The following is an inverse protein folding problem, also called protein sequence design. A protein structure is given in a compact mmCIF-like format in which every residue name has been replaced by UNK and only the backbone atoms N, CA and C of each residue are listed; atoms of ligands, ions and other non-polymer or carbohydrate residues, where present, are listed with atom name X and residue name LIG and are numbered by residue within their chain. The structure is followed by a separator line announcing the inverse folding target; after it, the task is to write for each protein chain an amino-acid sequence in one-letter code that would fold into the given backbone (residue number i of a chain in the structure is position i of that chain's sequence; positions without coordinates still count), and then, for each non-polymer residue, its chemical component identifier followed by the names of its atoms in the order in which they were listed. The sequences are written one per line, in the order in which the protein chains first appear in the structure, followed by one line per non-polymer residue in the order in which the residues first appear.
data_IF_463347295685
#
_entry.id   IF_463347295685
#
_cell.length_a   1.000
_cell.length_b   1.000
_cell.length_c   1.000
_cell.angle_alpha   90.00
_cell.angle_beta   90.00
_cell.angle_gamma   90.00
#
_symmetry.space_group_name_H-M   'P 1'
#
loop_
_entity.id
_entity.type
_entity.pdbx_description
1 polymer ?
#
# COMPACT_ATOMS: atom_id res chain seq x y z
N UNK A 1 23.61 -6.02 -1.55
CA UNK A 1 23.77 -5.09 -0.67
C UNK A 1 24.07 -5.60 0.59
N UNK A 2 23.50 -5.80 1.17
CA UNK A 2 23.54 -6.14 2.56
C UNK A 2 24.96 -7.78 2.68
N UNK A 3 25.30 -8.47 1.84
CA UNK A 3 25.87 -8.93 1.21
C UNK A 3 27.15 -8.34 1.10
N UNK A 4 27.02 -6.99 1.26
CA UNK A 4 28.79 -6.03 0.86
C UNK A 4 28.54 -5.12 2.04
N UNK A 5 27.86 -5.71 3.30
CA UNK A 5 28.26 -4.93 4.30
C UNK A 5 27.65 -3.33 5.08
N UNK A 6 26.71 -3.21 3.61
CA UNK A 6 25.33 -2.12 4.24
C UNK A 6 24.46 -2.25 5.65
N UNK A 7 24.70 -1.62 6.31
CA UNK A 7 23.69 -1.51 7.68
C UNK A 7 22.55 -0.82 7.02
N UNK A 8 21.12 -1.44 8.07
CA UNK A 8 19.73 -1.36 7.38
C UNK A 8 19.27 0.32 7.33
N UNK A 9 20.23 1.15 7.92
CA UNK A 9 20.14 3.03 7.64
C UNK A 9 20.37 3.34 6.73
N UNK A 10 21.21 3.07 5.96
CA UNK A 10 22.13 3.27 5.11
C UNK A 10 21.05 2.88 3.62
N UNK A 11 20.67 1.45 3.86
CA UNK A 11 19.59 1.17 2.82
C UNK A 11 18.06 1.81 3.34
N UNK A 12 17.90 2.07 4.09
CA UNK A 12 16.76 2.79 4.14
C UNK A 12 16.51 4.11 3.71
N UNK A 13 17.70 4.96 4.06
CA UNK A 13 18.26 6.04 3.44
C UNK A 13 18.63 6.11 2.15
N UNK A 14 18.91 5.22 1.02
CA UNK A 14 19.08 4.77 -0.28
C UNK A 14 17.51 4.78 -0.41
N UNK A 15 16.53 3.91 -0.05
CA UNK A 15 15.46 3.70 -0.78
C UNK A 15 14.50 5.43 -0.50
N UNK A 16 14.99 6.16 0.26
CA UNK A 16 14.21 7.49 0.71
C UNK A 16 15.20 8.40 -0.39
N UNK A 17 15.93 8.37 -0.64
CA UNK A 17 16.53 8.70 -2.23
C UNK A 17 15.58 8.44 -3.45
N UNK A 18 15.90 7.16 -3.26
CA UNK A 18 15.06 6.54 -4.34
C UNK A 18 13.39 6.63 -4.98
N UNK A 19 13.04 7.10 -3.96
CA UNK A 19 11.66 7.32 -3.37
C UNK A 19 11.46 8.90 -3.81
N UNK A 20 12.32 9.49 -3.44
CA UNK A 20 12.07 11.73 -3.60
C UNK A 20 12.49 11.28 -5.07
N UNK A 21 13.51 10.48 -6.13
CA UNK A 21 14.01 10.78 -7.13
C UNK A 21 12.37 10.42 -8.29
N UNK A 22 11.66 9.45 -7.82
CA UNK A 22 10.60 9.32 -8.41
C UNK A 22 9.08 9.76 -7.88
N UNK A 23 9.17 10.30 -6.95
CA UNK A 23 7.89 11.07 -6.68
C UNK A 23 7.50 12.06 -7.70
N UNK A 24 8.56 12.70 -7.97
CA UNK A 24 8.66 14.14 -9.20
C UNK A 24 8.27 13.73 -10.65
N UNK A 25 8.41 12.32 -11.00
CA UNK A 25 8.16 11.68 -12.19
C UNK A 25 6.87 11.39 -12.07
N UNK A 26 6.43 10.54 -10.84
CA UNK A 26 5.37 9.73 -11.02
C UNK A 26 3.78 10.74 -10.95
N UNK A 27 3.81 11.36 -9.93
CA UNK A 27 2.95 12.66 -9.77
C UNK A 27 2.49 13.18 -10.87
N UNK A 28 3.55 13.33 -12.43
CA UNK A 28 2.92 13.67 -13.53
C UNK A 28 2.14 12.71 -14.35
N UNK A 29 2.62 11.18 -14.19
CA UNK A 29 1.64 9.90 -14.71
C UNK A 29 0.67 9.50 -14.32
N UNK A 30 0.31 9.56 -13.14
CA UNK A 30 -0.54 9.01 -12.35
C UNK A 30 -2.02 9.57 -12.03
N UNK A 31 -1.89 11.07 -12.82
CA UNK A 31 -3.01 12.15 -12.92
C UNK A 31 -4.12 11.90 -13.86
N UNK A 32 -3.51 11.03 -14.86
CA UNK A 32 -4.82 10.42 -15.81
C UNK A 32 -5.28 8.99 -15.71
N UNK A 33 -4.71 7.90 -14.65
CA UNK A 33 -4.76 6.25 -14.68
C UNK A 33 -5.26 6.00 -13.08
N UNK A 34 -6.47 7.28 -12.60
CA UNK A 34 -7.20 6.66 -11.15
C UNK A 34 -7.88 5.42 -11.78
N UNK A 35 -7.53 4.07 -11.70
CA UNK A 35 -8.67 2.96 -11.48
C UNK A 35 -8.07 1.94 -12.52
N UNK A 36 -6.84 2.05 -13.11
CA UNK A 36 -5.98 0.68 -13.46
C UNK A 36 -5.19 0.16 -12.36
N UNK A 37 -5.71 -0.76 -12.28
CA UNK A 37 -4.84 -2.03 -10.98
C UNK A 37 -4.34 -3.45 -12.00
N UNK A 38 -2.82 -2.66 -11.81
CA UNK A 38 -2.45 -4.61 -12.52
C UNK A 38 -2.71 -5.81 -12.13
N UNK A 39 -3.66 -5.93 -10.99
CA UNK A 39 -3.71 -6.96 -10.60
C UNK A 39 -5.53 -7.18 -10.61
N UNK A 40 -6.07 -8.08 -10.69
CA UNK A 40 -6.99 -8.65 -10.75
C UNK A 40 -8.00 -8.10 -9.05
N UNK A 41 -9.33 -7.92 -9.21
CA UNK A 41 -10.11 -7.84 -7.31
C UNK A 41 -9.88 -9.14 -7.11
N UNK A 42 -9.35 -9.21 -5.58
CA UNK A 42 -9.36 -9.83 -4.48
C UNK A 42 -7.91 -10.65 -4.48
N UNK A 43 -7.03 -10.12 -5.39
CA UNK A 43 -5.52 -10.72 -5.54
C UNK A 43 -5.14 -9.82 -4.21
N UNK A 44 -3.45 -10.56 -3.72
CA UNK A 44 -3.17 -9.82 -2.69
C UNK A 44 -2.70 -8.43 -2.87
N UNK A 45 -1.90 -8.46 -4.10
CA UNK A 45 -1.62 -6.86 -5.06
C UNK A 45 -2.59 -5.68 -4.93
N UNK A 46 -3.81 -6.35 -5.44
CA UNK A 46 -4.50 -5.67 -5.40
C UNK A 46 -5.67 -4.83 -3.87
N UNK A 47 -5.37 -6.39 -3.00
CA UNK A 47 -6.05 -5.78 -1.58
C UNK A 47 -4.86 -4.49 -1.21
N UNK A 48 -3.86 -4.72 -1.19
CA UNK A 48 -2.77 -3.50 -0.48
C UNK A 48 -2.98 -2.33 -1.53
N UNK A 49 -3.57 -2.49 -2.52
CA UNK A 49 -3.46 -0.72 -3.03
C UNK A 49 -4.28 -0.14 -2.39
N UNK A 50 -5.69 -1.08 -2.52
CA UNK A 50 -7.19 -0.42 -2.28
C UNK A 50 -7.52 -0.10 -0.57
N UNK A 51 -6.74 -0.81 0.40
CA UNK A 51 -6.61 -0.35 1.23
C UNK A 51 -5.48 0.53 1.77
N UNK A 52 -4.31 1.03 1.00
CA UNK A 52 -3.52 2.08 0.66
C UNK A 52 -4.60 3.34 0.64
N UNK A 53 -5.88 3.38 -0.58
CA UNK A 53 -6.07 4.21 -1.19
C UNK A 53 -7.21 4.63 0.20
N UNK A 54 -7.91 3.53 0.93
CA UNK A 54 -9.24 3.54 1.92
C UNK A 54 -7.96 4.66 3.09
N UNK A 55 -6.86 4.00 3.33
CA UNK A 55 -6.28 5.16 4.29
C UNK A 55 -5.75 6.46 4.07
N UNK A 56 -5.56 6.56 2.83
CA UNK A 56 -5.48 8.09 2.11
C UNK A 56 -6.56 8.57 1.96
N UNK A 57 -7.85 8.50 2.29
CA UNK A 57 -8.94 8.62 1.48
C UNK A 57 -9.30 9.73 3.19
N UNK A 58 -9.16 8.26 4.27
CA UNK A 58 -9.15 8.41 5.31
C UNK A 58 -8.72 9.70 6.25
N UNK A 59 -7.43 9.56 5.87
CA UNK A 59 -6.80 10.70 6.40
C UNK A 59 -6.89 12.05 6.02
N UNK A 60 -7.40 11.95 4.41
CA UNK A 60 -7.56 13.47 3.67
C UNK A 60 -8.81 14.04 4.06
N UNK A 61 -9.71 13.32 4.44
CA UNK A 61 -11.32 13.40 4.35
C UNK A 61 -11.76 14.07 6.04
N UNK A 62 -11.29 13.04 6.73
CA UNK A 62 -11.35 12.86 8.01
C UNK A 62 -10.11 13.21 9.07
N UNK A 63 -8.52 13.16 9.09
CA UNK A 63 -7.93 13.68 10.07
C UNK A 63 -7.24 15.08 9.86
N UNK A 64 -6.88 15.32 8.13
CA UNK A 64 -6.12 16.63 8.36
C UNK A 64 -7.07 17.92 8.06
N UNK A 65 -8.40 17.60 8.24
CA UNK A 65 -9.44 18.76 8.07
C UNK A 65 -9.81 19.23 9.60
N UNK A 66 -9.98 17.80 10.37
CA UNK A 66 -10.18 17.99 12.22
C UNK A 66 -8.63 18.66 12.80
N UNK A 67 -7.40 18.06 12.16
CA UNK A 67 -6.70 18.70 12.81
C UNK A 67 -5.94 20.21 12.76
N UNK A 68 -6.58 20.12 11.46
CA UNK A 68 -6.33 22.08 11.09
C UNK A 68 -7.37 22.74 11.92
N UNK A 69 -8.75 22.18 11.99
CA UNK A 69 -9.34 22.93 12.46
C UNK A 69 -9.49 23.06 14.37
N UNK A 70 -8.75 22.04 15.12
CA UNK A 70 -8.12 21.93 16.25
C UNK A 70 -7.32 23.07 16.46
N UNK A 71 -5.93 23.05 15.00
CA UNK A 71 -4.99 23.84 15.59
C UNK A 71 -5.65 25.67 15.09
N UNK A 72 -6.39 25.59 14.68
CA UNK A 72 -6.75 27.40 15.02
C UNK A 72 -8.14 27.16 15.81
N UNK A 73 -8.66 26.67 16.43
CA UNK A 73 -9.84 26.98 16.90
C UNK A 73 -9.47 26.09 18.62
N UNK A 74 -8.94 25.53 18.93
CA UNK A 74 -8.36 25.12 19.79
C UNK A 74 -9.42 24.25 21.31
N UNK A 75 -10.25 23.64 20.31
CA UNK A 75 -11.37 23.56 21.27
C UNK A 75 -11.93 22.34 21.62
N UNK A 76 -11.82 21.60 22.82
CA UNK A 76 -11.69 20.09 23.10
C UNK A 76 -12.34 19.34 22.85
N UNK A 77 -13.31 19.35 21.58
CA UNK A 77 -14.70 18.62 20.98
C UNK A 77 -13.90 18.29 19.63
N UNK A 78 -12.62 19.17 18.80
CA UNK A 78 -11.94 18.86 17.83
C UNK A 78 -10.45 18.18 17.98
N UNK A 79 -10.41 17.87 19.79
CA UNK A 79 -9.37 17.14 20.33
C UNK A 79 -9.48 16.04 20.61
N UNK A 80 -11.15 15.58 21.11
CA UNK A 80 -11.44 14.38 21.48
C UNK A 80 -11.98 13.76 19.80
N UNK A 81 -12.36 14.56 19.23
CA UNK A 81 -12.88 13.77 17.23
C UNK A 81 -11.22 13.35 16.70
N UNK A 82 -9.71 14.43 16.77
CA UNK A 82 -8.68 13.66 16.06
C UNK A 82 -7.93 13.15 16.89
N UNK A 83 -7.96 12.97 18.27
CA UNK A 83 -7.83 11.39 18.99
C UNK A 83 -8.58 10.22 18.77
N UNK A 84 -9.98 10.34 18.32
CA UNK A 84 -10.68 9.15 17.88
C UNK A 84 -10.06 8.45 16.52
N UNK A 85 -10.00 9.61 15.79
CA UNK A 85 -10.04 9.29 14.62
C UNK A 85 -8.41 8.73 14.26
N UNK A 86 -7.50 9.35 15.47
CA UNK A 86 -6.02 8.65 15.51
C UNK A 86 -6.41 7.18 15.94
N UNK A 87 -7.18 7.00 17.30
CA UNK A 87 -7.04 5.42 16.91
C UNK A 87 -7.67 4.75 16.39
N UNK A 88 -8.63 5.32 15.17
CA UNK A 88 -8.89 4.53 14.03
C UNK A 88 -7.81 3.91 13.15
N UNK A 89 -7.01 5.08 13.04
CA UNK A 89 -6.02 4.66 12.05
C UNK A 89 -4.98 3.94 12.61
N UNK A 90 -5.04 3.75 13.49
CA UNK A 90 -4.28 2.20 14.33
C UNK A 90 -4.39 0.94 13.57
N UNK A 91 -6.18 0.66 13.33
CA UNK A 91 -5.99 -0.49 12.29
C UNK A 91 -5.26 -0.59 11.01
N UNK A 92 -4.69 0.09 11.05
CA UNK A 92 -3.25 0.02 9.76
C UNK A 92 -2.42 -1.16 10.18
N UNK A 93 -2.42 -1.86 11.32
CA UNK A 93 -1.43 -2.64 12.28
C UNK A 93 -2.20 -3.84 11.64
N UNK A 94 -3.02 -4.01 11.04
CA UNK A 94 -3.63 -5.33 10.21
C UNK A 94 -3.12 -5.00 9.07
N UNK A 95 -3.35 -3.92 8.16
CA UNK A 95 -2.25 -3.89 7.05
C UNK A 95 -0.83 -4.22 6.98
N UNK A 96 -0.20 -3.71 8.07
CA UNK A 96 1.47 -3.59 8.24
C UNK A 96 1.44 -5.43 8.50
N UNK A 97 0.75 -6.02 9.83
CA UNK A 97 0.73 -7.04 10.02
C UNK A 97 0.63 -8.35 8.99
N UNK A 98 -0.49 -7.88 8.12
CA UNK A 98 -0.49 -8.71 7.11
C UNK A 98 0.91 -8.83 5.73
N UNK A 99 1.45 -7.80 5.36
CA UNK A 99 2.37 -7.35 4.55
C UNK A 99 3.62 -8.19 5.58
N UNK A 100 3.80 -7.73 6.90
CA UNK A 100 5.15 -8.49 7.95
C UNK A 100 4.79 -10.05 7.32
N UNK A 101 4.33 -10.61 7.96
CA UNK A 101 3.67 -11.97 8.17
C UNK A 101 3.47 -12.64 6.95
N UNK A 102 3.09 -12.30 5.86
CA UNK A 102 2.75 -12.83 4.79
C UNK A 102 3.29 -12.43 3.03
N UNK A 103 3.39 -11.42 2.85
CA UNK A 103 4.52 -11.13 1.78
C UNK A 103 6.08 -11.07 2.23
N UNK A 104 6.66 -10.62 3.58
CA UNK A 104 7.80 -10.73 3.98
C UNK A 104 8.77 -12.13 3.89
N UNK A 105 8.08 -13.13 4.84
CA UNK A 105 8.93 -14.45 4.28
C UNK A 105 8.40 -14.99 2.89
N UNK A 106 8.01 -14.46 2.25
CA UNK A 106 7.80 -15.20 0.45
C UNK A 106 9.01 -14.09 -0.12
N UNK A 107 9.28 -12.72 0.19
CA UNK A 107 10.53 -12.52 -0.25
C UNK A 107 11.52 -12.98 0.22
N UNK A 108 12.09 -13.30 1.46
CA UNK A 108 13.11 -13.78 1.95
C UNK A 108 13.48 -15.63 1.00
N UNK A 109 12.04 -15.92 1.07
CA UNK A 109 12.16 -17.68 0.17
C UNK A 109 13.04 -16.77 -0.79
N UNK A 110 12.62 -15.98 -1.69
CA UNK A 110 13.54 -15.31 -3.21
C UNK A 110 14.51 -14.64 -3.36
N UNK A 111 15.07 -14.17 -2.01
CA UNK A 111 16.62 -14.04 -1.35
C UNK A 111 16.11 -12.58 -1.22
N UNK A 112 15.12 -11.92 -1.14
CA UNK A 112 15.03 -10.31 -0.68
C UNK A 112 15.14 -10.14 0.61
N UNK A 113 16.32 -10.04 1.64
CA UNK A 113 16.56 -9.57 2.16
C UNK A 113 16.39 -8.52 3.21
N UNK A 114 16.31 -7.69 2.37
CA UNK A 114 17.30 -6.02 2.70
C UNK A 114 15.59 -5.46 2.53
N UNK A 115 15.12 -5.27 2.39
CA UNK A 115 13.57 -4.65 2.12
C UNK A 115 12.58 -4.88 3.03
N UNK A 116 12.62 -6.13 3.71
CA UNK A 116 11.28 -6.62 4.56
C UNK A 116 12.05 -6.26 6.00
N UNK A 117 13.24 -6.32 6.08
CA UNK A 117 14.01 -5.44 7.46
C UNK A 117 13.88 -3.95 7.70
N UNK A 118 13.93 -3.42 7.02
CA UNK A 118 13.79 -2.07 6.40
C UNK A 118 12.81 -1.48 6.69
N UNK A 119 11.41 -1.97 6.13
CA UNK A 119 9.96 -1.50 5.98
C UNK A 119 9.49 -1.89 7.61
N UNK A 120 9.84 -3.21 8.05
CA UNK A 120 9.57 -3.60 9.26
C UNK A 120 9.93 -2.55 10.44
N UNK A 121 11.11 -2.03 10.29
CA UNK A 121 11.22 -1.39 11.06
C UNK A 121 10.91 0.09 11.10
N UNK A 122 10.41 0.73 10.08
CA UNK A 122 9.65 1.47 9.77
C UNK A 122 8.21 1.24 9.75
N UNK A 123 7.86 0.10 9.36
CA UNK A 123 6.13 -0.02 9.66
C UNK A 123 6.14 0.20 11.81
N UNK A 124 7.02 -0.18 12.56
CA UNK A 124 6.96 -0.26 13.82
C UNK A 124 7.07 1.81 14.08
N UNK A 125 7.94 2.10 13.70
CA UNK A 125 7.94 3.74 13.87
C UNK A 125 6.53 4.43 13.31
N UNK A 126 6.20 3.97 12.45
CA UNK A 126 4.69 4.66 12.53
C UNK A 126 3.59 3.88 13.20
N UNK A 127 3.94 2.99 13.97
CA UNK A 127 3.35 1.97 15.17
C UNK A 127 2.94 3.06 16.40
N UNK A 128 4.41 3.65 16.64
CA UNK A 128 4.46 4.22 17.35
C UNK A 128 4.33 5.84 17.86
N UNK A 129 4.72 6.27 16.27
CA UNK A 129 3.92 7.33 16.11
C UNK A 129 2.43 7.95 16.47
N UNK A 130 1.64 7.04 15.35
CA UNK A 130 0.38 7.01 15.99
C UNK A 130 0.18 7.11 17.46
N UNK A 131 0.34 6.11 18.20
CA UNK A 131 0.67 6.08 20.04
C UNK A 131 0.42 7.19 20.47
N UNK A 132 1.98 7.68 20.13
CA UNK A 132 2.12 8.68 20.33
C UNK A 132 1.61 9.87 20.48
N UNK A 133 0.84 10.03 19.04
CA UNK A 133 -0.26 11.20 19.12
C UNK A 133 -1.57 11.08 19.87
N UNK A 134 -1.74 9.95 19.91
CA UNK A 134 -3.07 9.47 20.31
C UNK A 134 -2.37 9.83 22.28
N UNK A 135 -1.59 9.81 22.54
CA UNK A 135 -1.48 9.72 24.23
C UNK A 135 -1.06 11.51 24.01
N UNK A 136 -0.69 12.27 23.44
CA UNK A 136 0.09 13.72 23.46
C UNK A 136 -2.03 14.17 23.46
N UNK A 137 -2.56 13.81 22.86
CA UNK A 137 -4.13 14.08 22.47
C UNK A 137 -4.98 13.92 23.81
N UNK A 138 -4.22 12.99 24.47
CA UNK A 138 -4.64 12.76 25.86
C UNK A 138 -4.32 13.31 26.74
N UNK A 139 -3.50 14.13 26.59
CA UNK A 139 -2.85 15.40 27.75
C UNK A 139 -3.72 16.11 27.88
N UNK A 140 -3.82 16.73 28.70
CA UNK A 140 -4.43 17.85 28.92
C UNK A 140 -3.63 19.45 29.21
N UNK A 141 -2.51 19.06 29.24
CA UNK A 141 -1.15 20.20 29.14
C UNK A 141 -0.78 20.39 27.90
N UNK A 142 -0.75 19.63 27.02
CA UNK A 142 -0.18 19.88 25.44
C UNK A 142 -1.15 20.85 25.03
N UNK A 143 0.06 21.59 24.46
CA UNK A 143 -0.66 22.76 23.19
C UNK A 143 -1.42 21.94 22.13
N UNK A 144 -2.40 22.45 21.39
CA UNK A 144 -3.01 22.04 20.37
C UNK A 144 -2.04 21.94 19.36
N UNK A 145 -1.12 23.08 18.84
CA UNK A 145 0.11 23.11 17.88
C UNK A 145 1.46 21.41 18.27
N UNK A 146 1.62 21.41 19.47
CA UNK A 146 2.40 20.19 19.80
C UNK A 146 1.81 18.95 19.24
N UNK A 147 0.57 18.88 19.70
CA UNK A 147 -0.21 17.64 19.29
C UNK A 147 -0.87 17.20 17.87
N UNK A 148 -0.75 18.50 17.07
CA UNK A 148 -1.55 18.56 15.45
C UNK A 148 0.19 18.10 14.84
N UNK A 149 1.32 18.73 15.40
CA UNK A 149 2.58 18.47 15.04
C UNK A 149 2.98 17.08 15.37
N UNK A 150 2.82 16.50 16.21
CA UNK A 150 2.81 15.05 16.18
C UNK A 150 1.70 14.45 15.58
N UNK A 151 0.62 14.17 15.34
CA UNK A 151 -0.10 13.90 13.89
C UNK A 151 0.57 14.19 12.74
N UNK A 152 0.76 15.01 12.55
CA UNK A 152 1.88 15.55 11.06
C UNK A 152 2.34 14.06 10.69
N UNK A 153 3.29 14.23 11.48
CA UNK A 153 5.04 12.82 11.67
C UNK A 153 4.25 12.03 11.39
N UNK A 154 3.49 11.83 12.13
CA UNK A 154 2.56 10.13 11.65
C UNK A 154 2.15 9.94 10.01
N UNK A 155 1.33 10.90 10.24
CA UNK A 155 0.94 10.69 9.06
C UNK A 155 1.65 11.25 7.59
N UNK A 156 2.96 12.12 7.78
CA UNK A 156 3.80 12.04 6.49
C UNK A 156 4.50 10.87 6.22
N UNK A 157 4.95 10.07 7.70
CA UNK A 157 5.65 8.82 7.12
C UNK A 157 5.21 7.68 7.36
N UNK A 158 3.69 7.71 7.14
CA UNK A 158 2.79 6.16 6.53
C UNK A 158 2.37 6.81 5.20
N UNK A 159 2.10 8.07 4.78
CA UNK A 159 1.70 8.27 3.48
C UNK A 159 3.56 7.61 2.52
N UNK A 160 4.33 8.09 2.99
CA UNK A 160 5.76 7.67 2.25
C UNK A 160 6.41 5.85 2.18
N UNK A 161 5.46 4.94 3.11
CA UNK A 161 5.32 3.85 3.19
C UNK A 161 4.50 3.48 2.60
N UNK A 162 3.19 4.18 2.17
CA UNK A 162 1.94 3.85 1.07
C UNK A 162 3.04 4.12 -0.65
N UNK A 163 3.48 4.95 -0.65
CA UNK A 163 4.54 5.20 -1.80
C UNK A 163 5.55 4.02 -1.93
N UNK A 164 6.45 3.72 -0.70
CA UNK A 164 7.40 2.94 -0.43
C UNK A 164 6.68 1.38 -1.18
N UNK A 165 5.03 0.95 -0.73
CA UNK A 165 4.52 -0.20 -0.84
C UNK A 165 3.66 -0.20 -2.26
N UNK A 166 4.19 1.06 -3.52
CA UNK A 166 2.82 0.78 -4.19
C UNK A 166 4.07 0.67 -5.42
N UNK A 167 5.62 1.60 -5.29
CA UNK A 167 6.11 1.81 -6.25
C UNK A 167 7.63 1.22 -6.24
N UNK A 168 7.75 0.45 -5.13
CA UNK A 168 9.00 -0.31 -4.89
C UNK A 168 8.68 -1.45 -3.99
N UNK A 169 7.39 -1.85 -3.42
CA UNK A 169 7.67 -3.31 -2.83
C UNK A 169 6.31 -4.23 -3.97
N UNK A 170 5.48 -3.65 -4.38
CA UNK A 170 4.58 -4.01 -5.51
C UNK A 170 5.19 -4.38 -6.71
N UNK A 171 5.83 -3.26 -7.39
CA UNK A 171 6.78 -4.30 -8.91
C UNK A 171 8.00 -5.25 -8.17
N UNK A 172 8.27 -4.81 -7.12
CA UNK A 172 9.91 -5.98 -6.33
C UNK A 172 9.24 -7.39 -6.18
N UNK A 173 8.15 -7.69 -5.91
CA UNK A 173 7.41 -9.09 -5.31
C UNK A 173 6.66 -9.54 -6.47
N UNK A 174 6.02 -8.72 -7.82
CA UNK A 174 5.60 -9.12 -8.96
C UNK A 174 6.04 -9.73 -9.49
N UNK A 175 7.88 -9.03 -9.99
CA UNK A 175 8.55 -9.90 -10.70
C UNK A 175 8.91 -11.39 -9.88
N UNK A 176 8.54 -11.77 -8.87
CA UNK A 176 9.41 -12.89 -8.31
C UNK A 176 8.37 -13.90 -7.55
N UNK A 177 7.63 -13.21 -6.85
CA UNK A 177 6.51 -14.27 -6.06
C UNK A 177 5.52 -15.18 -7.43
N UNK A 178 5.63 -16.49 -7.21
CA UNK A 178 4.46 -17.42 -7.91
C UNK A 178 3.58 -17.37 -7.81
N UNK A 179 2.42 -17.69 -8.52
CA UNK A 179 0.98 -17.75 -8.52
C UNK A 179 0.68 -18.32 -6.90
N UNK A 180 1.30 -20.02 -6.43
CA UNK A 180 1.63 -20.49 -5.64
C UNK A 180 2.03 -19.75 -4.21
N UNK A 181 2.96 -18.78 -4.02
CA UNK A 181 2.88 -17.43 -3.37
C UNK A 181 1.73 -16.26 -3.16
N UNK A 182 1.38 -15.95 -4.39
CA UNK A 182 -0.07 -15.26 -3.88
C UNK A 182 -1.09 -15.72 -3.67
N UNK A 183 -1.13 -17.48 -4.12
CA UNK A 183 -2.54 -17.94 -3.60
C UNK A 183 -2.02 -18.15 -1.49
N UNK A 184 -0.70 -18.34 -1.54
CA UNK A 184 -1.01 -18.83 0.27
C UNK A 184 -0.88 -17.07 0.97
N UNK A 185 -0.46 -15.96 0.58
CA UNK A 185 -0.64 -14.80 0.96
C UNK A 185 -2.32 -14.93 1.11
N UNK A 186 -3.05 -14.85 -0.26
CA UNK A 186 -4.30 -14.52 0.10
C UNK A 186 -5.39 -15.66 0.92
N UNK A 187 -4.85 -16.94 1.23
CA UNK A 187 -5.58 -17.78 2.16
C UNK A 187 -5.19 -17.27 3.64
N UNK A 188 -3.81 -16.88 3.76
CA UNK A 188 -3.90 -15.89 4.94
C UNK A 188 -3.50 -14.80 5.83
N UNK A 189 -4.41 -13.85 4.34
CA UNK A 189 -4.85 -12.69 4.82
C UNK A 189 -6.18 -12.72 5.36
N UNK A 190 -7.15 -13.46 5.31
CA UNK A 190 -7.99 -13.71 6.35
C UNK A 190 -8.31 -13.93 7.86
N UNK A 191 -7.29 -14.55 8.19
CA UNK A 191 -6.95 -14.36 9.96
C UNK A 191 -6.04 -13.51 9.97
N UNK A 192 -5.48 -12.33 9.47
CA UNK A 192 -5.11 -11.07 10.07
C UNK A 192 -6.24 -9.71 9.93
N UNK A 193 -6.81 -10.11 8.84
CA UNK A 193 -7.91 -9.42 8.19
C UNK A 193 -7.78 -7.75 8.02
N UNK A 194 -8.70 -6.89 7.80
CA UNK A 194 -8.05 -5.83 6.47
C UNK A 194 -8.19 -4.78 7.32
N UNK A 195 -7.47 -3.15 6.38
CA UNK A 195 -7.78 -2.07 7.56
C UNK A 195 -8.37 -1.33 6.53
N UNK A 196 -9.57 -0.57 7.00
CA UNK A 196 -10.16 0.64 6.43
C UNK A 196 -11.34 -0.30 5.19
N UNK A 197 -10.96 -1.08 4.33
CA UNK A 197 -11.98 -2.16 3.67
C UNK A 197 -12.62 -3.08 4.72
N UNK A 198 -13.44 -3.52 3.46
CA UNK A 198 -14.30 -5.04 4.05
C UNK A 198 -13.48 -6.15 3.61
N UNK A 199 -13.62 -7.33 3.52
CA UNK A 199 -13.32 -7.85 3.32
C UNK A 199 -13.19 -8.27 1.47
N UNK A 200 -12.05 -8.54 1.06
CA UNK A 200 -12.18 -8.84 -0.62
C UNK A 200 -12.86 -9.88 -1.09
N UNK A 201 -13.16 -10.03 -2.28
CA UNK A 201 -13.48 -11.40 -2.81
C UNK A 201 -12.22 -12.30 -2.70
N UNK A 202 -13.00 -13.35 -2.81
CA UNK A 202 -11.62 -14.53 -2.91
C UNK A 202 -11.14 -14.75 -4.22
N UNK A 203 -9.95 -14.42 -4.25
CA UNK A 203 -8.96 -14.50 -5.28
C UNK A 203 -8.17 -16.25 -5.43
N UNK A 204 -8.53 -16.65 -7.13
CA UNK A 204 -7.87 -18.11 -7.49
C UNK A 204 -7.21 -18.09 -8.59
N UNK A 205 -5.42 -18.05 -8.25
CA UNK A 205 -4.52 -18.20 -9.06
C UNK A 205 -4.79 -19.23 -10.88
N UNK A 206 -6.06 -20.14 -10.20
CA UNK A 206 -6.26 -21.15 -11.49
C UNK A 206 -7.34 -20.42 -12.16
N UNK A 207 -8.14 -19.93 -11.48
CA UNK A 207 -9.29 -19.22 -12.48
C UNK A 207 -8.94 -17.92 -13.29
N UNK A 208 -7.63 -17.38 -12.91
CA UNK A 208 -6.92 -16.86 -13.65
C UNK A 208 -5.81 -17.20 -14.81
N UNK A 209 -5.86 -18.01 -14.81
CA UNK A 209 -5.08 -18.61 -15.94
C UNK A 209 -6.06 -18.97 -16.84
N UNK A 210 -7.10 -19.85 -16.69
CA UNK A 210 -8.13 -20.32 -17.63
C UNK A 210 -8.41 -18.89 -18.06
N UNK A 211 -9.18 -17.90 -17.48
CA UNK A 211 -9.57 -16.50 -18.25
C UNK A 211 -8.38 -15.61 -18.90
N UNK A 212 -7.09 -15.70 -18.61
CA UNK A 212 -5.91 -14.98 -19.38
C UNK A 212 -5.79 -16.10 -20.98
N UNK A 213 -6.10 -17.64 -20.53
CA UNK A 213 -6.16 -18.15 -21.91
C UNK A 213 -6.99 -18.39 -23.12
N UNK A 214 -7.91 -18.09 -22.25
CA UNK A 214 -9.65 -17.81 -23.09
C UNK A 214 -9.70 -16.61 -23.95
N UNK A 215 -9.18 -15.67 -22.79
CA UNK A 215 -8.93 -14.25 -23.84
C UNK A 215 -7.88 -14.25 -24.69
N UNK A 216 -6.37 -15.36 -24.33
CA UNK A 216 -5.59 -15.11 -25.81
C UNK A 216 -6.24 -15.95 -27.19
N UNK A 217 -7.06 -16.58 -27.04
CA UNK A 217 -8.03 -17.56 -27.58
C UNK A 217 -8.87 -16.91 -28.47
N UNK A 218 -9.22 -16.33 -28.07
CA UNK A 218 -10.17 -15.36 -28.63
C UNK A 218 -9.80 -14.28 -29.51
N UNK A 219 -8.87 -13.47 -29.40
CA UNK A 219 -7.74 -12.63 -30.12
C UNK A 219 -6.77 -13.29 -31.55
N UNK A 220 -6.77 -14.62 -31.04
CA UNK A 220 -6.32 -15.33 -32.02
C UNK A 220 -7.05 -15.92 -33.00
N UNK A 221 -7.90 -16.40 -32.65
CA UNK A 221 -9.31 -16.85 -33.45
C UNK A 221 -10.42 -15.49 -34.66
N UNK A 222 -10.00 -14.25 -33.74
CA UNK A 222 -10.14 -12.86 -34.57
C UNK A 222 -9.39 -12.26 -35.73
N UNK A 223 -7.83 -13.63 -35.57
CA UNK A 223 -7.05 -13.05 -37.08
C UNK A 223 -7.17 -13.83 -37.97
N UNK A 224 -7.92 -15.14 -38.01
CA UNK A 224 -7.92 -15.95 -39.11
C UNK A 224 -9.11 -15.49 -40.05
N UNK A 225 -9.67 -14.35 -40.00
CA UNK A 225 -10.79 -14.29 -40.69
C UNK A 225 -10.48 -13.03 -41.92
N UNK A 226 -9.47 -12.69 -41.58
CA UNK A 226 -9.36 -11.42 -42.88
C UNK A 226 -7.75 -12.07 -43.70
N UNK A 227 -8.09 -13.25 -44.56
CA UNK A 227 -7.16 -13.08 -45.71
C UNK A 227 -8.29 -14.35 -46.55
N UNK A 228 -9.53 -14.13 -46.82
CA UNK A 228 -9.70 -14.57 -48.44
C UNK A 228 -10.49 -13.76 -49.09
N UNK A 229 -10.09 -12.65 -50.51
CA UNK A 229 -10.65 -12.72 -51.54
C UNK A 229 -10.06 -11.54 -52.23
N UNK A 230 -9.02 -11.79 -53.02
CA UNK A 230 -8.43 -11.37 -54.25
C UNK A 230 -8.47 -12.33 -55.46
N UNK A 231 -9.63 -12.57 -55.87
CA UNK A 231 -9.27 -13.20 -56.87
C UNK A 231 -10.14 -11.71 -58.38
N UNK A 232 -9.36 -11.61 -59.15
CA UNK A 232 -9.21 -11.35 -60.55
C UNK A 232 -10.23 -11.47 -61.53
N UNK A 233 -10.80 -10.88 -62.33
CA UNK A 233 -10.45 -10.98 -63.32
C UNK A 233 -11.31 -10.01 -64.43
N UNK A 234 -11.04 -9.80 -66.13
CA UNK A 234 -9.35 -10.21 -67.07
C UNK A 234 -9.33 -8.82 -67.29
#
# INVERSE_FOLDING_TARGET
LINEGMNPEEIQKLCDVHASIFKGSIEEIHKDDKGFYPFPEGHPGHTLIIENEAIEEFISTEIIPIAEEYENNHQDSLKIKLKEAMEKLYSIDKHYSRKEMLFFPFMEKHGITAPPQVMWGVDDEIREKIKRSVKLLSDGNISASDAVSSVREAIEQLIEMIFKEEEILLPMVTDVFTPEDWQAIEEGSSEIGFSFISQPKKWNSHEDKINNIESKNDLNDGKSILFDAGTLLP
#
